data_IF_143825390158
#
_entry.id   IF_143825390158
#
_cell.length_a   1.000
_cell.length_b   1.000
_cell.length_c   1.000
_cell.angle_alpha   90.00
_cell.angle_beta   90.00
_cell.angle_gamma   90.00
#
_symmetry.space_group_name_H-M   'P 1'
#
loop_
_entity.id
_entity.type
_entity.pdbx_description
1 polymer ?
#
# COMPACT_ATOMS: atom_id res chain seq x y z
N UNK A 1 46.29 -29.68 -10.78
CA UNK A 1 45.81 -30.26 -9.70
C UNK A 1 46.03 -31.00 -8.68
N UNK A 2 46.50 -30.67 -7.53
CA UNK A 2 46.67 -31.90 -6.81
C UNK A 2 46.12 -32.81 -5.71
N UNK A 3 45.83 -34.37 -5.41
CA UNK A 3 45.53 -35.29 -4.82
C UNK A 3 44.23 -34.25 -3.89
N UNK A 4 44.61 -33.14 -2.72
CA UNK A 4 44.09 -32.50 -2.13
C UNK A 4 42.91 -31.58 -2.00
N UNK A 5 43.32 -31.14 -3.54
CA UNK A 5 41.54 -30.50 -4.02
C UNK A 5 40.91 -31.04 -3.81
N UNK A 6 40.30 -32.35 -3.36
CA UNK A 6 38.93 -33.08 -3.40
C UNK A 6 38.79 -32.67 -1.94
N UNK A 7 39.23 -32.38 -0.97
CA UNK A 7 39.49 -32.18 0.58
C UNK A 7 39.10 -30.33 0.73
N UNK A 8 39.58 -29.63 -0.42
CA UNK A 8 39.26 -28.44 0.07
C UNK A 8 37.93 -27.86 0.08
N UNK A 9 37.77 -27.36 1.36
CA UNK A 9 36.38 -27.14 1.77
C UNK A 9 35.16 -25.96 0.15
N UNK A 10 34.83 -27.04 -0.26
CA UNK A 10 33.91 -26.76 -1.21
C UNK A 10 33.22 -25.55 -0.41
N UNK A 11 33.41 -23.97 -0.19
CA UNK A 11 32.31 -23.49 0.25
C UNK A 11 31.03 -23.38 -0.73
N UNK A 12 30.50 -23.69 -0.44
CA UNK A 12 29.11 -23.71 -1.04
C UNK A 12 29.13 -22.22 -1.22
N UNK A 13 29.37 -21.53 -1.87
CA UNK A 13 29.03 -19.91 -2.24
C UNK A 13 27.56 -19.82 -2.11
N UNK A 14 27.26 -19.33 -0.65
CA UNK A 14 26.33 -18.66 -0.95
C UNK A 14 25.88 -17.79 -1.47
N UNK A 15 24.75 -17.49 -1.95
CA UNK A 15 23.90 -16.35 -2.73
C UNK A 15 23.89 -15.42 -2.35
N UNK A 16 24.77 -14.19 -2.76
CA UNK A 16 25.71 -12.91 -2.07
C UNK A 16 24.34 -12.46 -1.53
N UNK A 17 24.35 -11.93 -0.24
CA UNK A 17 22.72 -11.13 0.22
C UNK A 17 23.26 -9.29 -0.13
N UNK A 18 21.72 -9.10 -0.84
CA UNK A 18 21.76 -7.87 -0.73
C UNK A 18 21.18 -6.66 0.04
N UNK A 19 21.29 -5.66 0.39
CA UNK A 19 21.12 -4.92 1.81
C UNK A 19 19.71 -4.02 0.49
N UNK A 20 18.40 -3.80 1.47
CA UNK A 20 17.87 -3.57 0.78
C UNK A 20 17.21 -2.13 1.97
N UNK A 21 17.47 -1.18 1.49
CA UNK A 21 16.79 0.44 2.44
C UNK A 21 15.47 0.50 2.44
N UNK A 22 14.97 0.26 3.15
CA UNK A 22 13.28 1.26 3.28
C UNK A 22 13.24 1.71 4.22
N UNK A 23 12.45 3.37 3.53
CA UNK A 23 11.60 4.35 4.58
C UNK A 23 10.18 3.96 5.01
N UNK A 24 10.07 3.33 6.12
CA UNK A 24 8.52 3.65 6.87
C UNK A 24 8.52 4.50 7.74
N UNK A 25 6.97 5.06 7.86
CA UNK A 25 6.54 5.74 9.25
C UNK A 25 6.55 4.63 10.27
N UNK A 26 7.14 6.12 11.24
CA UNK A 26 7.83 5.62 12.62
C UNK A 26 7.28 4.91 13.26
N UNK A 27 5.54 5.01 13.46
CA UNK A 27 4.30 3.94 13.79
C UNK A 27 4.52 2.53 13.04
N UNK A 28 4.71 2.54 12.24
CA UNK A 28 4.96 1.40 11.21
C UNK A 28 6.08 0.41 12.18
N UNK A 29 7.01 1.44 12.24
CA UNK A 29 8.50 0.53 12.05
C UNK A 29 7.96 0.31 13.36
N UNK A 30 7.73 0.54 14.70
CA UNK A 30 7.68 0.53 16.06
C UNK A 30 6.55 -0.71 16.20
N UNK A 31 5.56 -0.84 15.69
CA UNK A 31 4.63 -1.84 15.42
C UNK A 31 5.03 -3.16 15.06
N UNK A 32 5.67 -3.01 13.58
CA UNK A 32 6.51 -4.16 13.25
C UNK A 32 7.42 -4.61 14.03
N UNK A 33 8.44 -3.84 14.48
CA UNK A 33 9.59 -4.01 15.65
C UNK A 33 9.10 -5.03 16.77
N UNK A 34 8.12 -4.72 17.32
CA UNK A 34 7.71 -4.64 18.39
C UNK A 34 6.85 -6.23 18.30
N UNK A 35 6.20 -6.75 17.38
CA UNK A 35 5.90 -7.48 16.53
C UNK A 35 6.78 -8.94 16.38
N UNK A 36 8.20 -8.79 15.94
CA UNK A 36 9.32 -9.56 15.92
C UNK A 36 9.90 -9.64 17.08
N UNK A 37 10.14 -8.99 17.81
CA UNK A 37 10.40 -9.14 19.52
C UNK A 37 9.34 -9.89 20.37
N UNK A 38 7.83 -9.94 19.80
CA UNK A 38 7.09 -10.98 20.50
C UNK A 38 7.16 -12.41 20.31
N UNK A 39 7.96 -12.04 18.68
CA UNK A 39 7.77 -13.89 18.04
C UNK A 39 9.35 -14.11 18.07
N UNK A 40 10.35 -13.71 18.67
CA UNK A 40 11.46 -13.88 18.89
C UNK A 40 12.47 -13.82 17.39
N UNK A 41 11.81 -12.85 16.58
CA UNK A 41 12.58 -12.87 15.39
C UNK A 41 13.19 -11.56 14.88
N UNK A 42 14.43 -11.50 14.31
CA UNK A 42 15.24 -10.13 14.02
C UNK A 42 14.28 -9.40 12.60
N UNK A 43 14.55 -8.26 12.31
CA UNK A 43 14.00 -7.65 11.60
C UNK A 43 14.35 -7.99 10.11
N UNK A 44 15.48 -8.34 9.98
CA UNK A 44 15.77 -8.59 8.65
C UNK A 44 15.26 -9.96 8.58
N UNK A 45 15.21 -10.68 9.43
CA UNK A 45 14.28 -12.65 9.24
C UNK A 45 13.37 -12.34 8.34
N UNK A 46 12.13 -11.32 10.03
CA UNK A 46 10.82 -11.13 9.35
C UNK A 46 10.63 -10.75 8.01
N UNK A 47 11.67 -9.77 7.53
CA UNK A 47 11.71 -9.12 6.18
C UNK A 47 11.60 -10.12 5.37
N UNK A 48 12.70 -10.91 5.24
CA UNK A 48 13.10 -12.33 4.46
C UNK A 48 12.15 -12.85 4.30
N UNK A 49 11.18 -13.36 5.50
CA UNK A 49 10.40 -14.77 5.62
C UNK A 49 9.27 -14.39 4.94
N UNK A 50 8.48 -12.49 5.26
CA UNK A 50 7.66 -11.98 4.30
C UNK A 50 7.78 -11.87 2.79
N UNK A 51 8.55 -10.96 2.29
CA UNK A 51 9.37 -11.75 0.66
C UNK A 51 9.41 -12.70 -0.03
N UNK A 52 9.92 -13.87 1.13
CA UNK A 52 9.40 -15.23 0.78
C UNK A 52 8.21 -15.37 -0.16
N UNK A 53 7.41 -15.29 1.38
CA UNK A 53 5.84 -16.06 1.57
C UNK A 53 5.46 -15.27 0.15
N UNK A 54 5.21 -14.13 0.16
CA UNK A 54 5.11 -13.27 -0.77
C UNK A 54 5.35 -13.55 -2.24
N UNK A 55 6.73 -14.07 -2.48
CA UNK A 55 7.10 -14.08 -4.03
C UNK A 55 6.62 -15.95 -4.02
N UNK A 56 6.57 -16.91 -3.22
CA UNK A 56 6.55 -17.97 -2.84
C UNK A 56 5.05 -18.97 -3.25
N UNK A 57 4.46 -18.04 -2.77
CA UNK A 57 2.64 -17.92 -2.72
C UNK A 57 1.84 -18.23 -4.21
N UNK A 58 2.53 -17.01 -4.27
CA UNK A 58 2.16 -17.41 -6.21
C UNK A 58 2.46 -17.99 -6.77
N UNK A 59 3.37 -19.60 -6.64
CA UNK A 59 3.79 -20.37 -7.27
C UNK A 59 2.94 -21.69 -6.71
N UNK A 60 3.11 -21.78 -5.35
CA UNK A 60 1.78 -23.21 -4.83
C UNK A 60 0.57 -22.73 -5.02
N UNK A 61 -0.12 -21.92 -5.53
CA UNK A 61 -1.96 -21.90 -5.67
C UNK A 61 -2.12 -22.13 -6.91
N UNK A 62 -1.10 -22.35 -8.02
CA UNK A 62 -1.48 -22.59 -9.33
C UNK A 62 -0.45 -24.24 -9.82
N UNK A 63 0.18 -24.90 -8.56
CA UNK A 63 0.77 -26.08 -8.84
C UNK A 63 0.40 -27.36 -7.80
N UNK A 64 -0.70 -27.86 -7.17
CA UNK A 64 -1.17 -29.09 -6.73
C UNK A 64 -2.46 -28.75 -6.28
N UNK A 65 -3.30 -29.35 -6.87
CA UNK A 65 -4.33 -29.92 -6.36
C UNK A 65 -3.90 -31.40 -6.24
N UNK A 66 -4.52 -31.88 -4.93
CA UNK A 66 -4.46 -33.20 -4.45
C UNK A 66 -3.72 -33.69 -3.08
N UNK A 67 -4.23 -33.76 -1.83
CA UNK A 67 -4.19 -34.42 -0.81
C UNK A 67 -2.68 -34.46 0.20
N UNK A 68 -3.10 -33.35 0.86
CA UNK A 68 -2.57 -33.99 2.46
C UNK A 68 -2.73 -33.31 3.14
N UNK A 69 -3.77 -34.09 3.81
CA UNK A 69 -4.46 -33.68 5.07
C UNK A 69 -4.00 -33.25 6.84
N UNK A 70 -4.81 -32.54 7.44
CA UNK A 70 -4.57 -32.41 8.91
C UNK A 70 -3.69 -31.34 9.44
N UNK A 71 -3.84 -30.51 9.51
CA UNK A 71 -4.34 -29.53 10.77
C UNK A 71 -5.08 -28.66 10.93
N UNK A 72 -6.10 -28.49 11.73
CA UNK A 72 -7.55 -27.43 11.95
C UNK A 72 -6.83 -26.00 11.74
N UNK A 73 -7.44 -24.98 10.48
CA UNK A 73 -7.90 -23.93 10.51
C UNK A 73 -9.01 -24.04 10.02
N UNK A 74 -9.97 -23.55 11.30
CA UNK A 74 -11.32 -23.61 11.03
C UNK A 74 -11.67 -22.48 9.51
N UNK A 75 -11.90 -23.29 8.65
CA UNK A 75 -12.50 -22.42 7.36
C UNK A 75 -14.05 -22.24 8.00
N UNK A 76 -14.91 -21.65 8.08
CA UNK A 76 -16.20 -21.20 7.81
C UNK A 76 -16.60 -20.97 6.30
N UNK A 77 -17.22 -21.97 5.58
CA UNK A 77 -17.93 -22.01 4.61
C UNK A 77 -18.47 -20.92 4.43
N UNK A 78 -18.27 -20.61 3.30
CA UNK A 78 -19.03 -19.41 2.38
C UNK A 78 -19.86 -20.58 1.63
N UNK A 79 -21.77 -20.53 2.20
CA UNK A 79 -22.91 -21.23 1.46
C UNK A 79 -22.63 -20.17 0.33
N UNK A 80 -22.69 -20.66 -1.44
CA UNK A 80 -23.41 -19.69 -1.94
C UNK A 80 -24.80 -20.42 -2.45
N UNK A 81 -25.74 -19.34 -1.26
CA UNK A 81 -26.95 -19.19 -2.03
C UNK A 81 -27.39 -18.18 -3.11
N UNK A 82 -27.87 -18.48 -4.20
CA UNK A 82 -28.33 -17.24 -4.88
C UNK A 82 -29.66 -16.67 -4.31
N UNK A 83 -29.39 -15.36 -3.92
CA UNK A 83 -30.17 -14.96 -3.73
C UNK A 83 -30.20 -13.06 -4.30
N UNK A 84 -31.15 -13.15 -5.04
CA UNK A 84 -31.03 -11.77 -5.53
C UNK A 84 -30.86 -10.49 -4.53
N UNK A 85 -30.31 -9.60 -4.83
CA UNK A 85 -30.07 -8.55 -4.02
C UNK A 85 -30.76 -7.20 -4.55
N UNK A 86 -31.52 -6.66 -3.62
CA UNK A 86 -32.03 -5.10 -3.42
C UNK A 86 -30.78 -4.21 -3.04
N UNK A 87 -30.40 -3.35 -3.88
CA UNK A 87 -29.63 -2.51 -3.27
C UNK A 87 -30.07 -1.80 -1.88
N UNK A 88 -29.61 -1.79 -0.24
CA UNK A 88 -29.59 -1.14 0.81
C UNK A 88 -28.05 -0.54 0.44
N UNK A 89 -28.47 0.76 0.59
CA UNK A 89 -27.13 2.07 0.92
C UNK A 89 -26.72 1.47 2.25
N UNK A 90 -26.17 0.75 2.80
CA UNK A 90 -25.17 0.91 4.66
C UNK A 90 -24.15 1.93 4.62
N UNK A 91 -24.61 2.91 5.13
CA UNK A 91 -23.63 3.76 5.75
C UNK A 91 -22.56 3.41 6.36
N UNK A 92 -21.73 3.88 5.71
CA UNK A 92 -20.50 3.08 6.36
C UNK A 92 -20.25 4.24 7.52
N UNK A 93 -19.71 3.80 8.88
CA UNK A 93 -19.26 4.35 9.83
C UNK A 93 -17.65 4.96 9.69
N UNK A 94 -17.67 6.04 10.17
CA UNK A 94 -16.39 6.67 9.91
C UNK A 94 -15.01 5.97 10.50
N UNK A 95 -14.13 5.48 9.54
CA UNK A 95 -12.93 4.71 9.99
C UNK A 95 -12.22 6.46 9.68
N UNK A 96 -11.95 6.82 10.74
CA UNK A 96 -10.89 7.86 10.61
C UNK A 96 -9.86 7.99 9.94
N UNK A 97 -9.60 7.48 8.86
CA UNK A 97 -8.02 7.61 8.26
C UNK A 97 -7.42 8.99 8.55
N UNK A 98 -6.03 8.86 9.05
CA UNK A 98 -5.29 10.26 9.58
C UNK A 98 -4.57 10.63 8.11
N UNK A 99 -4.83 9.58 6.88
CA UNK A 99 -4.07 9.86 5.44
C UNK A 99 -4.52 11.55 5.19
N UNK A 100 -3.91 11.99 4.78
CA UNK A 100 -4.35 12.94 4.26
C UNK A 100 -5.17 13.14 2.95
N UNK A 101 -5.99 13.68 2.57
CA UNK A 101 -6.28 13.39 1.08
C UNK A 101 -7.26 14.84 0.53
N UNK A 102 -7.25 14.66 -0.78
CA UNK A 102 -7.58 15.92 -1.78
C UNK A 102 -9.23 15.75 -1.57
N UNK A 103 -9.93 15.09 -1.19
CA UNK A 103 -11.52 14.34 -1.65
C UNK A 103 -12.13 16.09 -0.88
N UNK A 104 -11.58 16.92 0.21
CA UNK A 104 -12.09 18.17 0.93
C UNK A 104 -12.34 19.45 -0.27
N UNK A 105 -11.65 19.36 -1.60
CA UNK A 105 -10.98 20.05 -2.40
C UNK A 105 -12.04 20.07 -3.61
N UNK A 106 -12.01 18.53 -3.84
CA UNK A 106 -12.53 18.10 -5.23
C UNK A 106 -13.77 18.32 -5.57
N UNK A 107 -14.52 18.83 -6.99
CA UNK A 107 -15.30 18.87 -7.70
C UNK A 107 -15.11 18.13 -8.93
N UNK A 108 -16.29 17.55 -9.02
CA UNK A 108 -16.23 16.45 -10.51
C UNK A 108 -15.11 15.90 -10.66
N UNK A 109 -14.44 15.13 -9.77
CA UNK A 109 -12.76 14.46 -9.92
C UNK A 109 -12.06 15.88 -10.68
N UNK A 110 -12.14 17.16 -10.51
CA UNK A 110 -11.51 17.87 -10.58
C UNK A 110 -10.76 18.98 -9.91
N UNK A 111 -9.89 19.14 -9.51
CA UNK A 111 -9.28 19.90 -8.32
C UNK A 111 -8.70 21.34 -9.06
N UNK A 112 -9.18 22.50 -7.77
CA UNK A 112 -8.43 23.65 -8.69
C UNK A 112 -7.33 24.32 -8.24
N UNK A 113 -6.27 24.55 -8.87
CA UNK A 113 -5.03 25.32 -8.78
C UNK A 113 -5.48 26.94 -8.75
N UNK A 114 -5.20 27.54 -7.23
CA UNK A 114 -4.92 29.05 -6.70
C UNK A 114 -4.23 29.34 -7.49
N UNK A 115 -2.99 28.99 -8.28
CA UNK A 115 -1.84 29.97 -8.83
C UNK A 115 -2.31 29.94 -11.00
N UNK A 116 -3.12 29.33 -11.46
CA UNK A 116 -3.52 28.99 -12.58
C UNK A 116 -4.76 29.97 -12.67
N UNK A 117 -5.79 30.01 -11.48
CA UNK A 117 -6.82 29.88 -11.66
C UNK A 117 -8.09 29.23 -12.69
N UNK A 118 -7.40 27.64 -12.67
CA UNK A 118 -7.55 26.83 -13.32
C UNK A 118 -8.25 25.23 -12.78
N UNK A 119 -9.13 24.68 -13.29
CA UNK A 119 -9.45 22.95 -12.66
C UNK A 119 -8.41 22.22 -13.74
N UNK A 120 -8.09 21.56 -13.08
CA UNK A 120 -6.77 20.39 -13.39
C UNK A 120 -7.72 18.91 -12.69
N UNK A 121 -8.14 17.80 -14.07
CA UNK A 121 -8.05 16.51 -13.10
C UNK A 121 -6.90 15.75 -12.03
N UNK A 122 -7.69 15.35 -11.34
CA UNK A 122 -7.28 14.77 -10.07
C UNK A 122 -6.04 14.11 -10.36
N UNK A 123 -6.15 13.19 -11.58
CA UNK A 123 -5.61 12.34 -11.84
C UNK A 123 -4.14 12.79 -12.06
N UNK A 124 -4.07 14.07 -12.75
CA UNK A 124 -2.70 14.95 -13.35
C UNK A 124 -2.44 16.07 -12.32
N UNK A 125 -3.54 16.39 -11.14
CA UNK A 125 -3.08 17.37 -10.42
C UNK A 125 -1.30 17.64 -10.10
N UNK A 126 -1.18 16.47 -9.18
CA UNK A 126 0.13 15.94 -8.70
C UNK A 126 1.07 16.38 -9.49
N UNK A 127 1.23 16.52 -10.71
CA UNK A 127 1.67 16.72 -11.50
C UNK A 127 2.21 18.32 -12.38
N UNK A 128 1.07 18.74 -11.98
CA UNK A 128 0.89 19.92 -12.06
C UNK A 128 1.52 21.25 -11.59
N UNK A 129 1.33 20.66 -9.74
CA UNK A 129 1.91 21.06 -8.71
C UNK A 129 3.25 20.97 -8.72
N UNK A 130 3.83 19.91 -9.08
CA UNK A 130 5.43 20.19 -9.33
C UNK A 130 5.89 20.99 -10.12
N UNK A 131 5.21 21.78 -11.39
CA UNK A 131 5.40 22.99 -11.91
C UNK A 131 5.23 24.52 -11.22
N UNK A 132 4.59 24.22 -10.52
CA UNK A 132 4.96 25.53 -9.39
C UNK A 132 5.88 25.22 -8.30
N UNK A 133 6.40 24.04 -8.24
CA UNK A 133 7.43 23.41 -7.33
C UNK A 133 6.72 23.35 -5.64
N UNK A 134 5.78 22.73 -5.64
CA UNK A 134 5.02 22.61 -4.55
C UNK A 134 3.68 21.08 -5.05
N UNK A 135 3.84 20.49 -3.68
CA UNK A 135 3.22 19.42 -3.39
C UNK A 135 1.44 19.56 -3.84
N UNK A 136 1.01 18.89 -4.25
CA UNK A 136 -1.18 18.95 -4.02
C UNK A 136 -1.11 19.38 -2.69
N UNK A 137 -0.52 19.03 -1.53
CA UNK A 137 -1.20 19.22 -0.51
C UNK A 137 -1.13 21.10 0.04
N UNK A 138 0.70 21.35 0.04
CA UNK A 138 0.63 22.85 0.11
C UNK A 138 -0.12 23.43 -0.73
N UNK A 139 -0.26 23.31 -1.80
CA UNK A 139 -0.38 24.01 -3.11
C UNK A 139 -1.97 24.66 -2.83
N UNK A 140 -2.64 23.55 -1.98
CA UNK A 140 -4.46 23.73 -1.98
C UNK A 140 -4.35 24.12 -0.04
N UNK A 141 -4.09 23.76 0.95
CA UNK A 141 -3.77 24.01 2.08
C UNK A 141 -3.44 25.48 2.48
N UNK A 142 -2.17 25.89 1.98
CA UNK A 142 -1.71 27.18 1.26
C UNK A 142 -2.33 28.18 0.91
N UNK A 143 -3.31 27.82 0.03
CA UNK A 143 -3.81 28.91 -0.29
C UNK A 143 -5.59 28.40 -0.03
N UNK A 144 -6.26 28.14 0.86
CA UNK A 144 -7.28 27.68 1.15
C UNK A 144 -8.39 28.99 0.99
N UNK A 145 -8.21 30.24 1.30
CA UNK A 145 -8.99 31.05 1.20
C UNK A 145 -9.50 30.93 -0.37
N UNK A 146 -8.81 31.00 -1.54
CA UNK A 146 -8.45 31.06 -2.60
C UNK A 146 -9.30 29.86 -3.57
N UNK A 147 -8.97 28.37 -2.77
CA UNK A 147 -9.52 27.34 -3.39
C UNK A 147 -10.59 27.11 -3.03
N UNK A 148 -11.65 27.73 -1.53
CA UNK A 148 -12.48 27.56 -1.47
C UNK A 148 -13.51 28.31 -2.38
N UNK A 149 -12.77 29.19 -2.56
CA UNK A 149 -13.90 30.39 -3.11
C UNK A 149 -14.00 29.73 -4.72
N UNK A 150 -12.99 29.11 -5.47
CA UNK A 150 -12.79 29.06 -6.75
C UNK A 150 -14.06 27.54 -6.70
N UNK A 151 -13.91 26.55 -5.26
CA UNK A 151 -14.95 25.60 -5.17
C UNK A 151 -16.85 26.23 -5.26
N UNK A 152 -16.67 27.22 -4.49
CA UNK A 152 -18.33 27.86 -4.44
C UNK A 152 -18.68 28.62 -5.10
N UNK A 153 -17.95 28.91 -6.27
CA UNK A 153 -17.76 29.89 -7.61
C UNK A 153 -18.69 28.37 -8.55
N UNK A 154 -17.83 27.68 -8.94
CA UNK A 154 -18.15 26.07 -9.61
C UNK A 154 -19.35 25.58 -9.08
N UNK A 155 -19.88 25.47 -7.93
CA UNK A 155 -20.95 25.07 -7.20
C UNK A 155 -22.23 25.84 -7.58
N UNK A 156 -21.76 26.89 -7.64
CA UNK A 156 -23.08 27.92 -7.61
C UNK A 156 -23.42 27.87 -9.48
N UNK A 157 -22.33 27.51 -9.96
CA UNK A 157 -22.23 27.48 -11.22
C UNK A 157 -22.90 25.93 -12.02
N UNK A 158 -23.48 24.67 -11.27
CA UNK A 158 -24.00 23.24 -11.28
C UNK A 158 -25.18 23.20 -11.12
#
# INVERSE_FOLDING_TARGET
MGKLDKYARQSKAKEPSKVLPIRLPESIYEQFRQRCEELGLSMSEAGYLLIKEELEDGLYNASTNEVAATTQRIQNRIHRENTSYTKENTDKSPFFSTRWTSINYEVENELPCPLCHQWYSKANFSRHAKNHSATTKELLENNEDIVYKMIDERKLTL
#
